data_IF_294897812196
#
_entry.id   IF_294897812196
#
_cell.length_a   1.000
_cell.length_b   1.000
_cell.length_c   1.000
_cell.angle_alpha   90.00
_cell.angle_beta   90.00
_cell.angle_gamma   90.00
#
_symmetry.space_group_name_H-M   'P 1'
#
loop_
_entity.id
_entity.type
_entity.pdbx_description
1 polymer ?
#
# COMPACT_ATOMS: atom_id res chain seq x y z
N UNK A 1 -20.02 -7.66 -0.20
CA UNK A 1 -19.85 -8.69 0.84
C UNK A 1 -18.91 -7.95 1.88
N UNK A 2 -18.93 -7.66 3.03
CA UNK A 2 -18.44 -7.21 4.19
C UNK A 2 -16.78 -8.08 4.44
N UNK A 3 -15.78 -6.84 4.42
CA UNK A 3 -14.46 -7.75 4.79
C UNK A 3 -14.50 -8.23 6.66
N UNK A 4 -14.06 -9.30 7.02
CA UNK A 4 -13.33 -9.53 8.26
C UNK A 4 -12.28 -9.31 8.83
N UNK A 5 -12.07 -9.56 9.85
CA UNK A 5 -10.91 -9.10 10.34
C UNK A 5 -10.02 -9.77 9.75
N UNK A 6 -10.20 -11.22 9.36
CA UNK A 6 -8.95 -11.79 8.55
C UNK A 6 -9.03 -11.26 7.28
N UNK A 7 -9.28 -10.84 6.73
CA UNK A 7 -9.75 -10.21 5.86
C UNK A 7 -8.17 -9.36 5.45
N UNK A 8 -8.72 -8.34 6.68
CA UNK A 8 -8.28 -7.26 6.83
C UNK A 8 -6.52 -7.55 7.13
N UNK A 9 -6.44 -8.56 8.44
CA UNK A 9 -5.05 -8.84 8.39
C UNK A 9 -4.06 -9.44 7.23
N UNK A 10 -4.69 -10.36 6.44
CA UNK A 10 -4.28 -10.88 5.25
C UNK A 10 -4.10 -9.56 4.20
N UNK A 11 -4.33 -8.57 4.16
CA UNK A 11 -4.51 -7.28 3.50
C UNK A 11 -2.71 -6.63 4.17
N UNK A 12 -2.41 -6.94 5.26
CA UNK A 12 -1.53 -6.26 5.98
C UNK A 12 -0.28 -7.41 6.31
N UNK A 13 -0.70 -8.72 5.81
CA UNK A 13 0.48 -8.94 6.16
C UNK A 13 1.78 -9.11 5.25
N UNK A 14 1.43 -8.70 4.12
CA UNK A 14 2.90 -8.36 2.87
C UNK A 14 2.69 -7.24 3.06
N UNK A 15 4.51 -6.92 3.59
CA UNK A 15 5.09 -5.60 4.01
C UNK A 15 4.49 -4.68 2.53
N UNK A 16 4.65 -5.16 1.71
CA UNK A 16 4.45 -3.32 0.63
C UNK A 16 3.14 -3.47 0.47
N UNK A 17 2.09 -4.02 0.51
CA UNK A 17 0.76 -3.88 0.97
C UNK A 17 0.30 -2.70 1.93
N UNK A 18 0.88 -3.51 2.89
CA UNK A 18 1.02 -2.59 4.42
C UNK A 18 1.49 -1.09 4.58
N UNK A 19 2.90 -1.06 3.43
CA UNK A 19 3.16 0.37 3.29
C UNK A 19 2.13 1.14 2.37
N UNK A 20 1.22 0.55 1.30
CA UNK A 20 0.97 1.35 0.63
C UNK A 20 -0.78 1.89 1.35
N UNK A 21 -0.52 1.07 2.19
CA UNK A 21 -2.18 1.34 2.95
C UNK A 21 -2.08 2.27 4.35
N UNK A 22 -0.63 2.37 4.56
CA UNK A 22 -0.12 3.19 5.84
C UNK A 22 0.32 4.14 4.93
N UNK A 23 0.75 4.60 3.85
CA UNK A 23 0.67 5.56 3.45
C UNK A 23 -0.37 6.48 2.76
N UNK A 24 -1.32 5.63 2.79
CA UNK A 24 -2.26 6.43 2.15
C UNK A 24 -2.49 7.18 3.12
N UNK A 25 -2.88 6.50 4.25
CA UNK A 25 -3.33 7.21 5.70
C UNK A 25 -2.70 8.84 5.90
N UNK A 26 -1.54 9.14 5.73
CA UNK A 26 -0.75 9.93 5.59
C UNK A 26 -0.93 11.01 4.08
N UNK A 27 -1.12 10.31 2.77
CA UNK A 27 -1.26 11.25 1.69
C UNK A 27 -1.80 10.31 1.08
N UNK A 28 -3.27 10.92 0.26
CA UNK A 28 -3.69 10.46 -0.61
C UNK A 28 -4.06 11.71 -1.78
N UNK A 29 -3.67 11.29 -3.05
CA UNK A 29 -3.08 9.74 -3.59
C UNK A 29 -1.51 9.38 -3.10
N UNK A 30 -1.41 8.20 -3.50
CA UNK A 30 -0.18 7.83 -3.56
C UNK A 30 0.27 7.39 -5.05
N UNK A 31 1.68 7.64 -5.49
CA UNK A 31 1.98 6.88 -6.49
C UNK A 31 2.26 5.50 -6.58
N UNK A 32 1.89 5.08 -7.18
CA UNK A 32 1.97 3.40 -7.44
C UNK A 32 2.91 2.06 -7.81
N UNK A 33 3.86 2.65 -8.04
CA UNK A 33 5.58 2.78 -7.96
C UNK A 33 5.38 1.59 -9.41
N UNK A 34 4.20 1.30 -10.33
CA UNK A 34 4.64 0.24 -11.49
C UNK A 34 5.45 0.81 -12.49
N UNK A 35 5.19 2.04 -12.50
CA UNK A 35 6.34 2.91 -13.54
C UNK A 35 7.59 2.53 -13.25
N UNK A 36 8.56 2.00 -12.58
CA UNK A 36 9.46 1.87 -11.91
C UNK A 36 10.24 0.63 -12.58
N UNK A 37 9.23 -0.22 -13.46
CA UNK A 37 8.99 -1.34 -13.91
C UNK A 37 9.70 -1.06 -15.52
N UNK A 38 9.20 -0.10 -15.65
CA UNK A 38 10.09 0.38 -17.26
C UNK A 38 11.26 1.09 -17.05
N UNK A 39 12.14 1.75 -15.78
CA UNK A 39 13.12 2.48 -16.01
C UNK A 39 14.13 1.64 -16.13
N UNK A 40 14.89 1.81 -17.08
CA UNK A 40 16.42 1.17 -17.07
C UNK A 40 17.60 1.43 -15.89
N UNK A 41 17.45 2.19 -15.68
CA UNK A 41 18.60 2.30 -14.24
C UNK A 41 18.12 2.30 -13.28
N UNK A 42 17.00 1.45 -13.29
CA UNK A 42 16.23 1.20 -11.20
C UNK A 42 17.40 -0.35 -11.32
N UNK A 43 17.42 -0.51 -9.73
CA UNK A 43 18.27 -1.25 -9.04
C UNK A 43 16.91 -2.66 -9.33
N UNK A 44 17.86 -3.79 -9.84
CA UNK A 44 16.54 -4.72 -9.88
C UNK A 44 15.43 -5.15 -8.76
N UNK A 45 15.89 -4.83 -7.92
CA UNK A 45 15.44 -4.96 -6.70
C UNK A 45 13.80 -4.47 -6.60
N UNK A 46 14.43 -2.54 -7.21
CA UNK A 46 13.38 -2.20 -7.41
C UNK A 46 12.13 -2.12 -8.04
N UNK A 47 12.73 -3.13 -9.30
CA UNK A 47 12.02 -3.26 -10.44
C UNK A 47 10.98 -4.70 -10.00
N UNK A 48 11.66 -5.32 -9.26
CA UNK A 48 10.87 -6.80 -8.74
C UNK A 48 10.11 -6.40 -7.90
N UNK A 49 9.61 -5.44 -7.07
CA UNK A 49 8.99 -4.77 -6.24
C UNK A 49 8.15 -4.08 -6.83
N UNK A 50 8.40 -3.61 -8.17
CA UNK A 50 7.49 -2.79 -9.02
C UNK A 50 6.65 -3.78 -9.77
N UNK A 51 6.91 -4.54 -9.69
CA UNK A 51 6.34 -6.12 -10.75
C UNK A 51 5.15 -6.85 -10.16
N UNK A 52 5.86 -6.51 -8.70
CA UNK A 52 4.75 -7.50 -7.92
C UNK A 52 3.63 -6.58 -7.34
N UNK A 53 4.02 -4.99 -7.23
CA UNK A 53 3.23 -3.99 -7.16
C UNK A 53 1.95 -4.27 -8.53
N UNK A 54 2.40 -4.07 -9.33
CA UNK A 54 1.31 -4.09 -10.51
C UNK A 54 0.86 -5.37 -10.63
N UNK A 55 1.15 -6.61 -10.54
CA UNK A 55 0.37 -7.83 -11.11
C UNK A 55 0.04 -8.45 -9.67
N UNK A 56 0.21 -8.17 -8.45
CA UNK A 56 -0.10 -8.91 -7.42
C UNK A 56 -0.52 -7.90 -6.20
N UNK A 57 -0.17 -7.00 -5.48
CA UNK A 57 -0.54 -5.98 -4.55
C UNK A 57 -1.78 -5.44 -5.08
N UNK A 58 -1.96 -4.08 -5.93
CA UNK A 58 -2.18 -3.67 -5.98
C UNK A 58 -3.73 -3.91 -6.72
N UNK A 59 -3.13 -4.92 -7.03
CA UNK A 59 -4.61 -5.77 -8.01
C UNK A 59 -5.56 -6.69 -6.73
N UNK A 60 -4.92 -7.30 -5.64
CA UNK A 60 -5.30 -8.20 -4.33
C UNK A 60 -6.33 -6.50 -3.58
N UNK A 61 -5.39 -5.40 -3.65
CA UNK A 61 -6.33 -4.14 -2.29
C UNK A 61 -7.13 -3.98 -3.53
N UNK A 62 -7.05 -3.69 -4.37
CA UNK A 62 -8.45 -3.22 -5.36
C UNK A 62 -9.52 -4.21 -5.32
N UNK A 63 -9.79 -5.40 -5.17
CA UNK A 63 -10.53 -6.48 -5.24
C UNK A 63 -10.54 -6.53 -3.82
N UNK A 64 -10.37 -5.89 -3.14
CA UNK A 64 -10.82 -6.13 -1.10
C UNK A 64 -11.50 -4.77 -1.01
N UNK A 65 -11.85 -3.37 -2.56
CA UNK A 65 -12.10 -2.22 -2.19
C UNK A 65 -11.52 -1.22 -1.07
N UNK A 66 -10.40 -1.78 -0.65
CA UNK A 66 -9.49 -0.93 -0.20
C UNK A 66 -9.06 0.12 -0.40
N UNK A 67 -8.56 0.29 -1.72
CA UNK A 67 -7.86 1.67 -3.06
C UNK A 67 -8.79 1.45 -4.33
N UNK A 68 -8.72 2.39 -4.64
CA UNK A 68 -9.18 3.23 -5.42
C UNK A 68 -7.32 2.72 -7.08
N UNK A 69 -7.26 2.75 -7.92
CA UNK A 69 -6.38 2.56 -8.61
C UNK A 69 -6.35 3.23 -10.23
N UNK A 70 -5.43 4.26 -10.92
CA UNK A 70 -5.82 4.45 -11.83
C UNK A 70 -4.22 4.04 -12.70
N UNK A 71 -4.40 3.44 -13.06
CA UNK A 71 -2.96 2.70 -13.71
C UNK A 71 -2.54 3.87 -14.61
N UNK A 72 -3.54 4.47 -15.74
CA UNK A 72 -2.59 5.11 -16.64
C UNK A 72 -2.17 6.90 -15.91
N UNK A 73 -2.66 6.80 -14.84
CA UNK A 73 -1.75 8.20 -13.66
C UNK A 73 -0.85 7.32 -13.38
N UNK A 74 -0.95 6.03 -12.88
CA UNK A 74 0.00 5.77 -11.75
C UNK A 74 -0.05 5.97 -10.10
N UNK A 75 -1.59 6.37 -9.90
CA UNK A 75 -2.28 7.16 -9.29
C UNK A 75 -2.88 5.52 -8.28
N UNK A 76 -2.39 5.78 -6.80
CA UNK A 76 -3.55 5.18 -6.15
C UNK A 76 -3.94 5.86 -4.76
N UNK A 77 -5.44 5.67 -4.85
CA UNK A 77 -6.42 6.70 -3.50
C UNK A 77 -7.16 5.48 -2.89
N UNK A 78 -7.77 5.79 -1.69
CA UNK A 78 -8.23 5.59 -0.81
C UNK A 78 -9.59 4.73 -2.02
N UNK A 79 -9.98 3.89 -1.28
CA UNK A 79 -11.06 2.94 -2.05
C UNK A 79 -12.13 2.90 -1.11
N UNK A 80 -13.19 2.61 -1.22
CA UNK A 80 -14.79 2.76 -0.65
C UNK A 80 -14.21 2.07 0.82
N UNK A 81 -14.28 0.77 0.98
CA UNK A 81 -13.37 0.39 2.37
C UNK A 81 -12.60 0.55 3.11
N UNK A 82 -11.83 1.38 2.73
CA UNK A 82 -10.84 2.10 3.64
C UNK A 82 -10.74 2.11 4.53
N UNK A 83 -12.10 2.95 5.40
CA UNK A 83 -11.95 3.65 6.13
C UNK A 83 -12.43 2.31 7.35
N UNK A 84 -12.62 1.20 6.95
CA UNK A 84 -12.91 -0.19 7.88
C UNK A 84 -11.32 -0.20 8.16
N UNK A 85 -10.55 -0.35 7.23
CA UNK A 85 -9.24 -0.78 7.88
C UNK A 85 -8.18 -0.07 8.64
N UNK A 86 -9.02 0.99 8.77
CA UNK A 86 -8.38 2.44 9.20
C UNK A 86 -7.52 1.72 10.77
N UNK A 87 -8.78 1.26 11.74
CA UNK A 87 -8.43 0.83 13.23
C UNK A 87 -7.35 -0.17 13.14
N UNK A 88 -6.99 -0.75 12.29
CA UNK A 88 -5.69 -1.56 12.20
C UNK A 88 -4.70 -1.00 12.22
N UNK A 89 -4.82 -0.52 11.01
CA UNK A 89 -3.63 0.59 10.67
C UNK A 89 -2.98 1.47 11.60
N UNK A 90 -4.06 1.76 12.50
CA UNK A 90 -3.50 2.61 13.15
C UNK A 90 -2.65 2.28 14.32
N UNK A 91 -2.81 0.91 14.16
CA UNK A 91 -2.18 0.35 15.39
C UNK A 91 -1.11 -0.22 15.19
N UNK A 92 -0.53 -0.41 13.94
CA UNK A 92 0.69 -1.21 12.89
C UNK A 92 1.97 -0.52 13.11
N UNK A 93 2.85 -1.04 13.52
CA UNK A 93 4.29 -0.22 13.79
C UNK A 93 4.39 -0.06 12.71
N UNK A 94 4.99 -0.06 11.24
CA UNK A 94 5.16 0.50 10.21
C UNK A 94 5.03 2.08 9.89
N UNK A 95 3.95 2.33 10.95
CA UNK A 95 3.83 3.70 10.80
C UNK A 95 4.16 4.62 11.57
N UNK A 96 4.97 4.49 12.53
CA UNK A 96 5.88 4.99 13.19
C UNK A 96 7.30 5.12 12.81
N UNK A 97 7.43 5.17 11.63
CA UNK A 97 8.33 5.43 10.60
C UNK A 97 8.76 6.90 11.30
N UNK A 98 7.58 7.46 11.35
CA UNK A 98 7.57 8.78 12.02
C UNK A 98 8.48 8.69 13.07
N UNK A 99 7.92 7.93 13.90
CA UNK A 99 8.28 8.40 15.43
C UNK A 99 9.39 7.73 15.95
N UNK A 100 10.17 6.69 15.19
CA UNK A 100 11.25 6.40 15.03
C UNK A 100 12.22 7.30 14.65
N UNK A 101 11.89 8.53 13.97
CA UNK A 101 12.83 8.85 14.18
C UNK A 101 13.09 10.03 15.22
N UNK A 102 11.75 9.86 15.58
CA UNK A 102 11.33 10.80 17.02
C UNK A 102 12.58 10.43 17.87
N UNK A 103 12.67 9.71 18.03
CA UNK A 103 12.96 9.10 19.04
C UNK A 103 14.75 8.55 19.16
N UNK A 104 15.16 8.89 17.85
CA UNK A 104 16.13 8.60 17.67
C UNK A 104 16.99 9.28 18.41
N UNK A 105 17.33 9.28 18.99
CA UNK A 105 17.77 10.60 19.59
C UNK A 105 18.54 9.87 20.39
#
# INVERSE_FOLDING_TARGET
>A
MALTLDDHLEAVANVYRREMLLALTDHNPQFDRAALTYGSNQPLEDRQVALEMEHVHLPKLVDMGLIRWNRGEHEVKKGPEFEKIEPLLAVLPGRRNSLVDDQSP
#
